data_IF_131589158807
#
_entry.id   IF_131589158807
#
_cell.length_a   1.000
_cell.length_b   1.000
_cell.length_c   1.000
_cell.angle_alpha   90.00
_cell.angle_beta   90.00
_cell.angle_gamma   90.00
#
_symmetry.space_group_name_H-M   'P 1'
#
loop_
_entity.id
_entity.type
_entity.pdbx_description
1 polymer ?
#
# COMPACT_ATOMS: atom_id res chain seq x y z
N UNK A 1 -20.46 6.17 -8.44
CA UNK A 1 -20.37 4.68 -8.40
C UNK A 1 -20.40 4.23 -7.38
N UNK A 2 -19.83 4.40 -6.20
CA UNK A 2 -19.25 3.92 -5.01
C UNK A 2 -20.26 4.07 -4.32
N UNK A 3 -21.10 5.17 -3.85
CA UNK A 3 -22.46 5.00 -3.18
C UNK A 3 -23.57 4.30 -3.83
N UNK A 4 -23.11 4.59 -5.43
CA UNK A 4 -24.23 3.15 -5.69
C UNK A 4 -24.03 1.48 -5.88
N UNK A 5 -23.03 1.35 -5.79
CA UNK A 5 -22.15 -0.18 -5.39
C UNK A 5 -22.83 -0.78 -3.96
N UNK A 6 -22.89 0.72 -2.81
CA UNK A 6 -22.95 0.34 -1.91
C UNK A 6 -24.35 0.24 -1.77
N UNK A 7 -25.30 1.46 -2.04
CA UNK A 7 -26.91 0.83 -2.45
C UNK A 7 -27.28 -0.33 -2.99
N UNK A 8 -26.47 -0.90 -3.49
CA UNK A 8 -26.91 -1.87 -4.14
C UNK A 8 -26.75 -3.32 -3.68
N UNK A 9 -25.60 -2.74 -2.61
CA UNK A 9 -24.87 -4.16 -2.09
C UNK A 9 -24.62 -3.73 -0.59
N UNK A 10 -25.33 -2.92 0.53
CA UNK A 10 -24.61 -2.23 1.50
C UNK A 10 -24.00 -3.36 2.30
N UNK A 11 -22.79 -3.15 3.00
CA UNK A 11 -22.08 -3.95 3.75
C UNK A 11 -21.17 -4.55 3.22
N UNK A 12 -21.54 -5.04 1.75
CA UNK A 12 -20.28 -5.70 1.07
C UNK A 12 -19.85 -5.30 0.00
N UNK A 13 -18.32 -4.46 0.23
CA UNK A 13 -17.16 -3.92 -0.59
C UNK A 13 -16.79 -5.38 -1.59
N UNK A 14 -16.36 -5.99 -2.46
CA UNK A 14 -15.66 -6.45 -3.12
C UNK A 14 -14.20 -6.59 -2.58
N UNK A 15 -13.75 -7.54 -2.69
CA UNK A 15 -12.10 -7.84 -1.91
C UNK A 15 -11.06 -7.37 -2.95
N UNK A 16 -11.31 -7.30 -4.14
CA UNK A 16 -10.29 -6.54 -4.96
C UNK A 16 -10.88 -5.52 -5.79
N UNK A 17 -9.60 -5.01 -6.05
CA UNK A 17 -10.10 -3.37 -6.95
C UNK A 17 -10.96 -3.82 -8.16
N UNK A 18 -10.30 -4.94 -9.04
CA UNK A 18 -10.97 -5.61 -10.37
C UNK A 18 -12.37 -5.64 -9.60
N UNK A 19 -12.68 -6.74 -8.77
CA UNK A 19 -13.97 -6.95 -9.00
C UNK A 19 -14.92 -5.63 -7.98
N UNK A 20 -14.33 -4.58 -7.80
CA UNK A 20 -15.11 -3.61 -7.88
C UNK A 20 -15.66 -2.90 -8.54
N UNK A 21 -14.59 -2.78 -9.67
CA UNK A 21 -14.39 -1.87 -10.94
C UNK A 21 -15.54 -3.31 -12.07
N UNK A 22 -14.96 -4.49 -12.02
CA UNK A 22 -16.54 -5.60 -12.56
C UNK A 22 -17.66 -4.74 -12.34
N UNK A 23 -18.13 -4.64 -11.05
CA UNK A 23 -19.40 -4.10 -10.24
C UNK A 23 -19.66 -2.53 -11.07
N UNK A 24 -18.69 -1.73 -10.95
CA UNK A 24 -19.16 -0.69 -11.49
C UNK A 24 -19.46 -0.35 -13.14
N UNK A 25 -18.43 -1.43 -14.04
CA UNK A 25 -19.17 -1.95 -15.48
C UNK A 25 -20.63 -2.06 -15.69
N UNK A 26 -20.83 -3.28 -14.96
CA UNK A 26 -21.94 -3.87 -14.55
C UNK A 26 -23.21 -2.87 -14.28
N UNK A 27 -23.16 -2.04 -13.29
CA UNK A 27 -24.03 -1.08 -12.96
C UNK A 27 -24.05 0.02 -13.90
N UNK A 28 -22.90 0.41 -14.66
CA UNK A 28 -22.94 1.17 -15.80
C UNK A 28 -24.06 1.81 -16.73
N UNK A 29 -24.35 0.81 -17.44
CA UNK A 29 -25.32 0.24 -18.13
C UNK A 29 -26.74 0.15 -17.55
N UNK A 30 -26.87 0.41 -16.46
CA UNK A 30 -28.27 0.33 -16.15
C UNK A 30 -28.34 1.88 -15.55
N UNK A 31 -27.68 2.74 -15.96
CA UNK A 31 -27.54 4.35 -15.45
C UNK A 31 -28.39 4.41 -16.99
N UNK A 32 -28.17 4.48 -17.82
CA UNK A 32 -28.85 4.46 -19.09
C UNK A 32 -29.87 3.83 -19.39
N UNK A 33 -31.24 4.21 -18.88
CA UNK A 33 -32.55 3.43 -19.90
C UNK A 33 -32.66 3.95 -20.99
N UNK A 34 -32.32 4.86 -21.73
CA UNK A 34 -32.44 5.40 -22.85
C UNK A 34 -31.27 4.35 -24.04
N UNK A 35 -30.25 3.82 -23.48
CA UNK A 35 -29.14 2.96 -24.43
C UNK A 35 -29.00 1.95 -23.90
N UNK A 36 -30.02 0.91 -24.08
CA UNK A 36 -30.19 -0.69 -23.91
C UNK A 36 -29.30 -1.53 -24.85
N UNK A 37 -27.84 -1.59 -25.47
CA UNK A 37 -27.49 -2.78 -25.93
C UNK A 37 -27.97 -3.79 -25.32
N UNK A 38 -27.95 -4.94 -26.15
CA UNK A 38 -27.96 -6.47 -25.82
C UNK A 38 -26.71 -6.88 -25.46
N UNK A 39 -26.92 -7.69 -24.42
CA UNK A 39 -25.87 -8.80 -23.69
C UNK A 39 -24.51 -8.89 -24.53
N UNK A 40 -24.90 -9.84 -25.85
CA UNK A 40 -23.68 -9.70 -26.97
C UNK A 40 -23.23 -8.15 -27.42
N UNK A 41 -23.80 -7.28 -27.57
CA UNK A 41 -23.54 -6.05 -28.05
C UNK A 41 -22.94 -5.31 -26.53
N UNK A 42 -22.75 -5.67 -25.59
CA UNK A 42 -22.10 -4.86 -24.59
C UNK A 42 -20.37 -5.80 -24.38
N UNK A 43 -20.95 -7.25 -24.33
CA UNK A 43 -19.82 -8.30 -24.50
C UNK A 43 -18.76 -7.68 -25.44
N UNK A 44 -18.98 -7.45 -26.89
CA UNK A 44 -18.46 -7.05 -27.63
C UNK A 44 -17.81 -5.55 -27.67
N UNK A 45 -18.50 -4.51 -27.12
CA UNK A 45 -17.85 -3.42 -26.62
C UNK A 45 -16.93 -3.44 -25.44
N UNK A 46 -17.13 -4.40 -24.65
CA UNK A 46 -16.46 -4.25 -23.22
C UNK A 46 -15.05 -4.70 -24.25
N UNK A 47 -15.03 -5.73 -25.15
CA UNK A 47 -13.57 -6.43 -25.76
C UNK A 47 -13.01 -5.54 -26.58
N UNK A 48 -13.46 -4.73 -27.28
CA UNK A 48 -13.07 -3.83 -27.82
C UNK A 48 -12.91 -2.42 -27.03
N UNK A 49 -13.56 -2.06 -26.26
CA UNK A 49 -12.68 -1.19 -24.88
C UNK A 49 -11.35 -1.78 -24.34
N UNK A 50 -11.73 -2.58 -23.86
CA UNK A 50 -10.29 -3.34 -23.63
C UNK A 50 -8.58 -3.56 -24.52
N UNK A 51 -8.91 -3.97 -25.59
CA UNK A 51 -8.08 -3.67 -26.95
C UNK A 51 -8.13 -2.35 -27.17
N UNK A 52 -8.61 -1.39 -27.14
CA UNK A 52 -8.51 0.20 -27.20
C UNK A 52 -7.76 1.04 -26.10
N UNK A 53 -8.48 0.46 -24.95
CA UNK A 53 -7.35 0.94 -23.92
C UNK A 53 -5.89 0.30 -23.66
N UNK A 54 -5.81 -0.95 -24.01
CA UNK A 54 -4.47 -1.55 -23.63
C UNK A 54 -3.27 -0.78 -25.08
N UNK A 55 -4.15 -0.54 -26.35
CA UNK A 55 -3.08 -0.37 -27.59
C UNK A 55 -2.96 1.22 -26.94
N UNK A 56 -3.61 2.12 -26.55
CA UNK A 56 -3.13 3.47 -26.59
C UNK A 56 -2.64 3.57 -25.01
N UNK A 57 -2.38 2.32 -23.99
CA UNK A 57 -1.60 2.41 -22.54
C UNK A 57 0.14 2.77 -23.89
N UNK A 58 0.23 1.77 -24.67
CA UNK A 58 1.54 1.18 -25.34
C UNK A 58 1.86 2.85 -26.02
N UNK A 59 1.19 3.80 -26.19
CA UNK A 59 1.76 4.84 -27.00
C UNK A 59 2.10 5.86 -26.31
N UNK A 60 3.40 6.48 -26.11
CA UNK A 60 4.02 7.17 -25.14
C UNK A 60 3.29 8.35 -25.24
N UNK A 61 3.04 8.88 -26.42
CA UNK A 61 2.13 10.71 -26.85
C UNK A 61 1.34 11.02 -26.15
N UNK A 62 0.18 9.84 -26.19
CA UNK A 62 -1.03 10.15 -25.80
C UNK A 62 -2.21 9.44 -24.85
N UNK A 63 -1.00 8.79 -23.91
CA UNK A 63 -2.03 7.81 -23.11
C UNK A 63 -3.18 7.64 -22.86
N UNK A 64 -3.80 8.93 -22.12
CA UNK A 64 -5.40 9.12 -22.35
C UNK A 64 -5.77 9.68 -22.99
N UNK A 65 -5.24 10.75 -24.04
CA UNK A 65 -6.04 11.08 -25.53
C UNK A 65 -6.22 10.24 -26.51
N UNK A 66 -7.17 10.12 -27.02
CA UNK A 66 -7.42 9.09 -28.03
C UNK A 66 -8.27 9.52 -29.28
N UNK A 67 -7.41 9.37 -30.51
CA UNK A 67 -7.32 9.93 -31.81
C UNK A 67 -9.04 9.40 -31.92
N UNK A 68 -9.93 10.06 -32.28
CA UNK A 68 -11.12 9.43 -33.04
C UNK A 68 -11.02 8.19 -34.15
N UNK A 69 -9.85 8.28 -35.15
CA UNK A 69 -9.41 7.83 -36.23
C UNK A 69 -9.05 6.47 -35.53
N UNK A 70 -8.04 6.50 -34.28
CA UNK A 70 -7.76 5.94 -33.65
C UNK A 70 -8.51 4.22 -32.74
N UNK A 71 -9.51 5.01 -32.42
CA UNK A 71 -10.66 4.49 -32.04
C UNK A 71 -11.28 4.03 -32.78
N UNK A 72 -11.63 4.06 -33.72
CA UNK A 72 -12.46 3.64 -35.38
C UNK A 72 -11.87 2.61 -35.35
N UNK A 73 -10.32 2.60 -36.02
CA UNK A 73 -9.87 1.62 -36.30
C UNK A 73 -9.21 0.19 -35.53
N UNK A 74 -9.37 0.72 -34.30
CA UNK A 74 -9.50 -0.46 -32.98
C UNK A 74 -10.74 -1.50 -33.23
N UNK A 75 -12.02 -0.37 -32.91
CA UNK A 75 -13.83 -0.85 -32.29
C UNK A 75 -14.52 -0.63 -33.56
N UNK A 76 -13.88 -0.25 -34.75
CA UNK A 76 -15.30 0.01 -35.74
C UNK A 76 -16.40 1.27 -35.34
N UNK A 77 -16.46 2.14 -36.34
CA UNK A 77 -17.38 2.81 -36.26
C UNK A 77 -18.69 2.87 -35.42
N UNK A 78 -19.66 1.59 -35.43
CA UNK A 78 -20.78 1.15 -34.68
C UNK A 78 -20.21 1.41 -33.30
N UNK A 79 -18.89 0.51 -32.62
CA UNK A 79 -18.92 0.29 -31.42
C UNK A 79 -18.28 1.54 -30.44
N UNK A 80 -17.11 2.32 -31.73
CA UNK A 80 -16.94 3.54 -31.33
C UNK A 80 -18.41 4.41 -31.09
N UNK A 81 -19.59 4.80 -31.62
CA UNK A 81 -20.32 5.77 -31.64
C UNK A 81 -21.20 4.66 -30.62
N UNK A 82 -21.32 3.80 -30.52
CA UNK A 82 -22.08 3.33 -28.74
C UNK A 82 -20.92 3.46 -27.46
N UNK A 83 -20.11 3.27 -27.73
CA UNK A 83 -18.99 3.75 -26.36
C UNK A 83 -18.56 5.36 -25.99
N UNK A 84 -19.10 6.28 -27.50
CA UNK A 84 -19.68 7.69 -27.08
C UNK A 84 -21.09 8.00 -26.32
N UNK A 85 -22.12 7.39 -27.04
CA UNK A 85 -23.43 7.44 -26.72
C UNK A 85 -23.41 6.93 -25.00
N UNK A 86 -22.72 5.85 -24.60
CA UNK A 86 -22.63 5.35 -23.41
C UNK A 86 -21.55 6.26 -22.38
N UNK A 87 -21.17 7.14 -23.15
CA UNK A 87 -20.41 8.02 -22.49
C UNK A 87 -19.08 6.78 -22.07
N UNK A 88 -18.43 5.92 -22.26
CA UNK A 88 -17.16 5.14 -22.06
C UNK A 88 -15.98 5.97 -22.58
N UNK A 89 -16.13 6.60 -23.70
CA UNK A 89 -15.46 7.58 -24.44
C UNK A 89 -16.45 8.69 -23.97
N UNK A 90 -15.54 9.74 -23.93
CA UNK A 90 -15.88 11.52 -23.78
C UNK A 90 -15.16 12.42 -24.46
N UNK A 91 -15.84 12.94 -25.38
CA UNK A 91 -14.90 14.23 -26.19
C UNK A 91 -14.34 14.95 -25.44
N UNK A 92 -13.09 15.49 -26.18
CA UNK A 92 -12.54 16.79 -24.60
C UNK A 92 -12.24 18.02 -25.50
N UNK A 93 -11.65 17.46 -26.98
CA UNK A 93 -11.37 18.93 -27.70
C UNK A 93 -11.21 18.33 -29.16
N UNK A 94 -10.69 19.35 -29.97
CA UNK A 94 -9.78 19.00 -31.58
C UNK A 94 -8.17 19.50 -31.62
N UNK A 95 -7.50 18.72 -32.01
CA UNK A 95 -6.11 18.95 -31.94
C UNK A 95 -6.10 20.71 -33.01
N UNK A 96 -5.33 21.02 -32.75
CA UNK A 96 -5.17 22.65 -33.36
C UNK A 96 -4.58 22.29 -35.00
N UNK A 97 -3.61 21.29 -34.88
CA UNK A 97 -3.12 20.87 -36.25
C UNK A 97 -3.94 20.41 -37.73
N UNK A 98 -4.52 19.21 -37.03
CA UNK A 98 -5.67 18.16 -37.97
C UNK A 98 -6.88 18.17 -37.48
N UNK A 99 -7.14 19.22 -37.00
CA UNK A 99 -8.54 19.25 -36.61
C UNK A 99 -9.25 17.98 -35.88
N UNK A 100 -8.56 16.79 -35.60
CA UNK A 100 -8.60 15.78 -35.24
C UNK A 100 -9.32 15.45 -34.03
N UNK A 101 -10.67 14.82 -33.35
CA UNK A 101 -11.40 14.96 -32.22
C UNK A 101 -10.85 13.70 -31.65
N UNK A 102 -10.78 14.44 -30.08
CA UNK A 102 -9.89 13.50 -28.87
C UNK A 102 -10.64 12.90 -27.92
N UNK A 103 -10.55 12.21 -27.61
CA UNK A 103 -11.44 10.97 -27.01
C UNK A 103 -10.48 10.77 -25.74
N UNK A 104 -11.42 10.53 -23.91
CA UNK A 104 -10.83 9.88 -22.92
C UNK A 104 -11.71 8.90 -23.01
N UNK A 105 -11.24 7.96 -21.98
CA UNK A 105 -12.49 6.92 -21.14
C UNK A 105 -12.90 7.86 -19.40
N UNK A 106 -14.04 7.37 -19.68
CA UNK A 106 -14.95 8.20 -18.34
C UNK A 106 -14.35 8.58 -16.89
N UNK A 107 -13.14 7.56 -16.82
CA UNK A 107 -12.34 7.91 -16.16
C UNK A 107 -11.19 7.15 -16.05
N UNK A 108 -9.73 7.18 -16.01
CA UNK A 108 -8.20 7.59 -16.05
C UNK A 108 -8.20 5.42 -15.89
N UNK A 109 -8.93 4.90 -14.43
CA UNK A 109 -8.95 4.06 -13.73
C UNK A 109 -9.61 2.41 -14.57
N UNK A 110 -10.64 3.13 -15.43
CA UNK A 110 -11.25 2.38 -16.23
C UNK A 110 -10.73 2.09 -17.40
N UNK A 111 -9.60 3.19 -18.49
CA UNK A 111 -8.84 2.48 -19.06
C UNK A 111 -7.75 1.48 -18.25
N UNK A 112 -7.21 1.47 -17.36
CA UNK A 112 -6.40 0.79 -16.79
C UNK A 112 -7.26 -0.94 -16.65
N UNK A 113 -8.37 -0.33 -16.21
CA UNK A 113 -9.46 -1.93 -15.88
C UNK A 113 -9.44 -2.82 -17.08
N UNK A 114 -10.02 -2.08 -18.04
CA UNK A 114 -10.22 -2.80 -19.72
C UNK A 114 -8.69 -2.99 -20.27
N UNK A 115 -7.23 -2.16 -19.88
CA UNK A 115 -6.81 -2.81 -20.36
C UNK A 115 -5.78 -3.61 -19.64
N UNK A 116 -6.38 -3.91 -18.33
CA UNK A 116 -5.97 -5.25 -17.01
C UNK A 116 -6.80 -6.54 -18.20
N UNK A 117 -8.16 -6.29 -18.48
CA UNK A 117 -9.34 -7.26 -18.73
C UNK A 117 -8.59 -7.81 -19.94
N UNK A 118 -8.05 -7.45 -20.72
CA UNK A 118 -7.28 -7.31 -22.47
C UNK A 118 -5.75 -8.36 -22.18
N UNK A 119 -5.50 -8.42 -21.04
CA UNK A 119 -4.16 -9.30 -20.83
C UNK A 119 -4.27 -10.26 -20.48
N UNK A 120 -3.95 -11.52 -20.80
CA UNK A 120 -3.81 -13.13 -20.94
C UNK A 120 -3.21 -13.55 -19.78
N UNK A 121 -1.50 -13.19 -20.60
CA UNK A 121 -0.62 -13.95 -19.81
C UNK A 121 0.05 -12.90 -18.91
N UNK A 122 0.54 -13.01 -17.94
CA UNK A 122 1.67 -12.56 -16.83
C UNK A 122 2.71 -12.01 -17.58
N UNK A 123 3.20 -12.97 -19.09
CA UNK A 123 4.51 -12.41 -19.88
C UNK A 123 4.52 -10.96 -20.49
N UNK A 124 3.52 -11.09 -20.35
CA UNK A 124 2.81 -9.08 -20.83
C UNK A 124 3.76 -8.59 -19.63
N UNK A 125 4.05 -8.37 -18.55
CA UNK A 125 4.28 -7.57 -17.59
C UNK A 125 6.10 -7.61 -17.68
N UNK A 126 6.18 -9.01 -18.51
CA UNK A 126 7.80 -9.74 -17.16
C UNK A 126 7.50 -10.39 -18.52
N UNK A 127 9.16 -10.61 -19.12
CA UNK A 127 9.91 -11.50 -19.59
C UNK A 127 11.33 -11.41 -19.35
N UNK A 128 12.19 -12.20 -18.13
CA UNK A 128 13.20 -11.70 -17.82
C UNK A 128 13.78 -13.40 -17.36
N UNK A 129 15.25 -13.26 -17.90
CA UNK A 129 16.04 -14.56 -17.85
C UNK A 129 16.47 -14.77 -16.14
N UNK A 130 16.47 -15.11 -15.13
CA UNK A 130 16.94 -15.55 -13.95
C UNK A 130 18.60 -15.59 -14.24
N UNK A 131 18.77 -16.89 -15.05
CA UNK A 131 20.14 -17.38 -15.31
C UNK A 131 21.39 -16.93 -15.94
N UNK A 132 20.35 -15.87 -16.48
CA UNK A 132 21.66 -14.84 -17.52
C UNK A 132 21.21 -13.48 -17.82
N UNK A 133 20.74 -12.62 -16.67
CA UNK A 133 19.74 -11.56 -16.16
C UNK A 133 20.67 -10.40 -17.13
N UNK A 134 20.68 -10.40 -17.97
CA UNK A 134 21.04 -9.12 -19.29
C UNK A 134 19.75 -8.72 -19.93
N UNK A 135 19.00 -7.45 -19.98
CA UNK A 135 17.91 -6.77 -20.48
C UNK A 135 18.05 -6.62 -22.38
N UNK A 136 19.14 -7.43 -22.68
CA UNK A 136 19.82 -7.19 -24.10
C UNK A 136 19.61 -8.24 -25.03
N UNK A 137 19.13 -9.87 -23.70
CA UNK A 137 19.25 -10.72 -24.40
C UNK A 137 17.94 -11.49 -24.12
N UNK A 138 18.09 -12.29 -25.48
CA UNK A 138 16.76 -12.94 -25.75
C UNK A 138 16.43 -13.65 -24.37
N UNK A 139 15.02 -13.86 -24.17
CA UNK A 139 14.62 -15.35 -23.25
C UNK A 139 13.63 -15.85 -23.79
N UNK A 140 14.17 -16.89 -24.23
CA UNK A 140 12.83 -18.12 -24.80
C UNK A 140 12.69 -17.77 -26.22
N UNK A 141 13.90 -16.82 -26.68
CA UNK A 141 13.74 -16.50 -28.52
C UNK A 141 13.20 -14.87 -28.06
N UNK A 142 13.05 -14.41 -26.94
CA UNK A 142 11.90 -12.98 -27.25
C UNK A 142 12.64 -12.19 -26.44
N UNK A 143 12.33 -11.08 -26.82
CA UNK A 143 12.91 -9.36 -26.27
C UNK A 143 12.37 -9.65 -24.49
N UNK A 144 13.54 -9.36 -23.47
CA UNK A 144 13.11 -9.15 -22.61
C UNK A 144 12.18 -8.26 -22.31
N UNK A 145 11.36 -7.83 -21.55
CA UNK A 145 10.14 -7.12 -21.31
C UNK A 145 9.76 -6.68 -19.53
N UNK A 146 9.93 -5.77 -18.94
CA UNK A 146 10.35 -5.35 -17.71
C UNK A 146 9.54 -3.86 -17.18
N UNK A 147 7.63 -3.76 -17.63
CA UNK A 147 6.88 -3.68 -17.79
C UNK A 147 6.11 -2.85 -16.16
N UNK A 148 7.16 -4.29 -15.53
CA UNK A 148 7.25 -4.49 -13.86
C UNK A 148 7.51 -2.79 -13.20
N UNK A 149 8.32 -2.60 -13.94
CA UNK A 149 9.16 -0.88 -13.40
C UNK A 149 8.96 -0.01 -14.02
N UNK A 150 7.61 0.27 -15.11
CA UNK A 150 7.19 1.07 -15.41
C UNK A 150 5.86 1.75 -14.67
N UNK A 151 6.26 3.14 -13.97
CA UNK A 151 5.27 3.34 -13.23
C UNK A 151 3.50 3.24 -13.77
N UNK A 152 3.76 3.22 -14.67
CA UNK A 152 2.44 3.75 -15.92
C UNK A 152 1.78 2.13 -15.72
N UNK A 153 2.12 0.90 -15.52
CA UNK A 153 1.66 -0.25 -15.26
C UNK A 153 1.30 -0.73 -14.42
N UNK A 154 1.63 -0.28 -13.02
CA UNK A 154 1.62 -0.14 -11.99
C UNK A 154 -0.07 -0.84 -11.38
N UNK A 155 -1.05 0.12 -11.85
CA UNK A 155 -2.28 -0.25 -11.53
C UNK A 155 -3.08 -1.17 -12.43
N UNK A 156 -2.70 -1.02 -13.78
CA UNK A 156 -2.95 -2.22 -14.52
C UNK A 156 -2.41 -3.69 -14.09
N UNK A 157 -1.43 -3.60 -13.52
CA UNK A 157 -0.69 -5.08 -12.57
C UNK A 157 -1.10 -5.26 -11.28
N UNK A 158 -2.02 -4.56 -10.94
CA UNK A 158 -2.14 -4.95 -9.75
C UNK A 158 -4.32 -4.90 -9.87
N UNK A 159 -4.43 -4.41 -10.83
CA UNK A 159 -6.20 -5.00 -11.53
C UNK A 159 -6.03 -6.21 -12.03
N UNK A 160 -5.01 -6.32 -12.59
CA UNK A 160 -4.79 -8.03 -13.65
C UNK A 160 -4.86 -9.11 -12.24
N UNK A 161 -4.24 -9.08 -11.35
CA UNK A 161 -4.14 -9.59 -10.09
C UNK A 161 -5.28 -9.94 -9.68
N UNK A 162 -5.91 -8.60 -9.42
CA UNK A 162 -7.12 -8.86 -8.98
C UNK A 162 -8.44 -9.44 -9.41
N UNK A 163 -8.04 -9.82 -11.38
CA UNK A 163 -9.27 -10.27 -11.99
C UNK A 163 -9.97 -11.43 -11.52
N UNK A 164 -11.18 -12.35 -11.54
CA UNK A 164 -11.59 -13.17 -11.46
C UNK A 164 -11.38 -14.69 -11.90
N UNK A 165 -10.86 -15.99 -11.31
CA UNK A 165 -10.32 -17.18 -12.06
C UNK A 165 -11.03 -17.40 -13.39
N UNK A 166 -12.13 -16.71 -13.47
CA UNK A 166 -12.65 -17.02 -14.98
C UNK A 166 -11.90 -16.16 -16.10
N UNK A 167 -11.45 -15.03 -15.77
CA UNK A 167 -10.62 -14.74 -16.86
C UNK A 167 -9.23 -14.80 -16.70
N UNK A 168 -8.60 -14.51 -15.17
CA UNK A 168 -6.60 -15.17 -15.11
C UNK A 168 -6.86 -16.05 -14.32
N UNK A 169 -6.28 -17.40 -14.82
CA UNK A 169 -6.50 -18.65 -13.90
C UNK A 169 -5.46 -18.41 -12.35
N UNK A 170 -6.02 -18.64 -11.19
CA UNK A 170 -4.83 -18.88 -10.16
C UNK A 170 -3.56 -19.32 -10.63
N UNK A 171 -3.16 -20.26 -11.63
CA UNK A 171 -1.63 -20.73 -11.70
C UNK A 171 -0.84 -19.50 -12.84
N UNK A 172 -1.95 -18.66 -13.51
CA UNK A 172 -0.78 -17.28 -14.07
C UNK A 172 -0.90 -16.41 -13.07
N UNK A 173 -1.39 -16.11 -11.88
CA UNK A 173 -1.46 -15.14 -10.96
C UNK A 173 -0.10 -15.63 -9.97
N UNK A 174 0.33 -16.86 -9.52
CA UNK A 174 1.24 -17.78 -8.52
C UNK A 174 2.25 -17.54 -9.30
N UNK A 175 2.18 -18.25 -10.93
CA UNK A 175 4.17 -18.06 -11.24
C UNK A 175 3.98 -16.04 -11.76
N UNK A 176 3.32 -15.44 -11.83
CA UNK A 176 3.45 -14.23 -12.37
C UNK A 176 4.10 -13.64 -10.79
N UNK A 177 3.54 -13.56 -9.52
CA UNK A 177 4.16 -13.25 -8.33
C UNK A 177 5.67 -13.99 -8.16
N UNK A 178 5.58 -15.29 -8.24
CA UNK A 178 6.67 -16.11 -7.94
C UNK A 178 7.88 -15.74 -8.87
N UNK A 179 8.10 -15.53 -10.27
CA UNK A 179 9.01 -14.26 -11.32
C UNK A 179 9.46 -13.15 -10.40
N UNK A 180 8.29 -12.61 -10.36
CA UNK A 180 8.36 -10.77 -9.30
C UNK A 180 9.57 -11.14 -7.73
N UNK A 181 8.85 -12.67 -7.01
CA UNK A 181 9.66 -12.88 -5.50
C UNK A 181 11.06 -13.15 -5.98
N UNK A 182 11.36 -14.25 -6.99
CA UNK A 182 12.42 -14.95 -7.43
C UNK A 182 13.42 -14.12 -8.98
N UNK A 183 12.93 -12.92 -8.64
CA UNK A 183 13.68 -11.70 -9.84
C UNK A 183 15.22 -11.75 -9.52
N UNK A 184 15.78 -12.34 -10.07
CA UNK A 184 17.70 -12.18 -10.09
C UNK A 184 17.84 -10.68 -11.20
N UNK A 185 17.97 -9.85 -10.90
CA UNK A 185 18.27 -8.68 -11.40
C UNK A 185 20.03 -8.57 -11.78
N UNK A 186 20.83 -9.69 -11.05
CA UNK A 186 22.18 -9.74 -11.87
C UNK A 186 22.92 -8.21 -11.44
N UNK A 187 22.02 -7.37 -10.56
CA UNK A 187 22.76 -5.59 -10.12
C UNK A 187 22.33 -5.71 -8.62
N UNK A 188 22.85 -6.40 -7.38
CA UNK A 188 22.75 -6.44 -6.28
C UNK A 188 21.38 -6.21 -5.58
N UNK A 189 20.51 -6.94 -6.10
CA UNK A 189 19.15 -6.76 -5.60
C UNK A 189 18.64 -5.41 -6.15
N UNK A 190 19.45 -4.33 -6.79
CA UNK A 190 18.21 -3.14 -6.95
C UNK A 190 17.04 -3.12 -7.18
N UNK A 191 16.99 -3.95 -8.33
CA UNK A 191 15.70 -3.96 -8.75
C UNK A 191 14.92 -5.14 -7.91
N UNK A 192 15.68 -6.15 -7.39
CA UNK A 192 15.10 -7.27 -6.67
C UNK A 192 13.85 -6.41 -5.83
N UNK A 193 14.37 -5.56 -4.76
CA UNK A 193 13.50 -4.76 -3.72
C UNK A 193 12.00 -4.10 -4.42
N UNK A 194 12.21 -3.86 -5.93
CA UNK A 194 11.09 -2.89 -6.54
C UNK A 194 9.74 -4.49 -7.12
N UNK A 195 11.06 -5.08 -7.54
CA UNK A 195 9.94 -6.70 -7.99
C UNK A 195 8.78 -6.85 -6.56
N UNK A 196 9.67 -7.53 -5.62
CA UNK A 196 9.22 -8.05 -4.33
C UNK A 196 8.22 -6.89 -3.84
N UNK A 197 8.12 -5.77 -3.90
CA UNK A 197 7.61 -4.46 -3.38
C UNK A 197 5.81 -4.58 -4.40
N UNK A 198 6.50 -5.07 -5.37
CA UNK A 198 5.51 -5.01 -6.35
C UNK A 198 4.38 -5.97 -5.93
N UNK A 199 5.02 -7.51 -5.93
CA UNK A 199 4.96 -8.51 -5.27
C UNK A 199 4.12 -8.62 -4.46
N UNK A 200 4.21 -7.87 -3.25
CA UNK A 200 3.61 -7.91 -2.30
C UNK A 200 2.35 -6.88 -1.83
N UNK A 201 2.72 -5.49 -3.27
CA UNK A 201 1.12 -4.97 -3.11
C UNK A 201 0.26 -5.94 -4.12
N UNK A 202 0.18 -6.62 -4.57
CA UNK A 202 -0.02 -7.74 -5.54
C UNK A 202 -0.92 -8.82 -4.24
N UNK A 203 -0.60 -9.38 -3.01
CA UNK A 203 -1.06 -10.01 -2.27
C UNK A 203 -2.38 -9.53 -1.94
N UNK A 204 -2.51 -8.01 -1.86
CA UNK A 204 -3.77 -7.45 -1.59
C UNK A 204 -4.68 -7.59 -2.58
N UNK A 205 -4.38 -7.69 -4.02
CA UNK A 205 -5.37 -8.20 -4.65
C UNK A 205 -5.55 -9.57 -5.14
N UNK A 206 -4.76 -10.28 -4.73
CA UNK A 206 -4.27 -11.91 -4.34
C UNK A 206 -3.94 -12.50 -3.27
N UNK A 207 -4.97 -12.57 -2.05
CA UNK A 207 -5.27 -13.00 -1.16
C UNK A 207 -4.82 -15.00 -0.64
N UNK A 208 -5.02 -15.40 -2.48
CA UNK A 208 -4.72 -16.98 -2.43
C UNK A 208 -3.48 -17.46 -2.54
N UNK A 209 -2.56 -16.73 -2.78
CA UNK A 209 -0.94 -17.34 -2.78
C UNK A 209 -0.83 -18.26 -2.03
N UNK A 210 0.48 -19.06 -2.67
CA UNK A 210 0.49 -20.17 -1.66
C UNK A 210 1.56 -20.16 -0.63
N UNK A 211 2.44 -18.84 -1.29
CA UNK A 211 3.62 -18.43 -0.66
C UNK A 211 3.43 -17.18 -0.39
N UNK A 212 1.99 -16.53 0.32
CA UNK A 212 1.61 -15.19 0.76
C UNK A 212 3.00 -14.98 2.36
N UNK A 213 3.03 -15.98 3.15
CA UNK A 213 3.71 -15.78 4.62
C UNK A 213 5.20 -15.60 3.61
N UNK A 214 5.89 -16.23 3.23
CA UNK A 214 7.03 -16.10 2.94
C UNK A 214 7.52 -15.13 1.98
N UNK A 215 6.37 -13.87 1.13
CA UNK A 215 6.55 -13.26 0.69
C UNK A 215 6.90 -11.81 1.76
N UNK A 216 5.55 -12.00 2.58
CA UNK A 216 5.41 -11.37 4.04
C UNK A 216 6.65 -11.45 4.64
N UNK A 217 7.42 -12.19 5.05
CA UNK A 217 8.46 -12.61 5.45
C UNK A 217 9.45 -12.04 5.05
N UNK A 218 9.97 -11.69 4.14
CA UNK A 218 10.84 -11.52 3.18
C UNK A 218 10.50 -9.51 3.59
N UNK A 219 8.98 -9.48 3.14
CA UNK A 219 9.05 -7.99 3.18
C UNK A 219 9.18 -7.38 4.68
N UNK A 220 9.31 -8.04 5.72
CA UNK A 220 9.57 -7.76 7.07
C UNK A 220 10.89 -7.80 7.24
N UNK A 221 11.89 -8.48 6.73
CA UNK A 221 13.06 -8.38 7.04
C UNK A 221 13.90 -7.12 6.40
N UNK A 222 13.24 -6.87 5.27
CA UNK A 222 13.47 -5.47 4.57
C UNK A 222 13.09 -4.13 5.54
N UNK A 223 11.87 -4.20 5.95
CA UNK A 223 11.87 -3.11 7.59
C UNK A 223 12.40 -3.14 8.62
N UNK A 224 13.14 -4.46 8.57
CA UNK A 224 14.15 -4.49 9.71
C UNK A 224 16.19 -4.37 9.25
N UNK A 225 16.25 -3.96 7.79
CA UNK A 225 16.98 -3.62 8.06
C UNK A 225 18.05 -2.48 7.88
N UNK A 226 18.61 -1.84 9.14
CA UNK A 226 19.12 -0.50 9.33
C UNK A 226 20.24 -0.12 8.51
N UNK A 227 20.95 -0.38 7.33
CA UNK A 227 21.62 0.51 6.20
C UNK A 227 21.17 0.74 5.00
N UNK A 228 20.07 0.39 4.91
CA UNK A 228 19.40 1.46 3.35
C UNK A 228 17.93 1.78 3.72
N UNK A 229 18.26 3.14 4.43
CA UNK A 229 16.81 4.25 5.09
C UNK A 229 15.80 4.15 4.02
N UNK A 230 15.86 4.26 2.49
CA UNK A 230 15.11 4.88 1.57
C UNK A 230 14.40 3.07 1.25
N UNK A 231 14.98 2.15 1.00
CA UNK A 231 14.39 0.39 1.34
C UNK A 231 13.01 0.03 2.23
N UNK A 232 14.03 0.30 3.70
CA UNK A 232 13.22 0.35 4.67
C UNK A 232 11.50 0.86 4.40
N UNK A 233 11.86 2.39 4.94
CA UNK A 233 10.66 3.17 4.40
C UNK A 233 9.38 2.64 3.20
N UNK A 234 10.28 2.49 2.32
CA UNK A 234 9.44 1.55 1.04
C UNK A 234 8.90 0.43 1.71
N UNK A 235 9.82 -0.21 2.10
CA UNK A 235 9.38 -1.59 2.74
C UNK A 235 7.87 -1.88 3.41
N UNK A 236 7.99 -0.52 4.10
CA UNK A 236 6.98 -0.28 5.64
C UNK A 236 5.74 0.04 5.12
N UNK A 237 5.85 1.06 4.14
CA UNK A 237 4.29 1.30 3.35
C UNK A 237 3.65 0.50 2.63
N UNK A 238 4.55 -0.41 2.01
CA UNK A 238 4.18 -1.67 1.16
C UNK A 238 3.67 -2.50 2.06
N UNK A 239 4.07 -2.70 3.79
CA UNK A 239 3.84 -3.67 4.42
C UNK A 239 2.50 -3.42 5.10
N UNK A 240 2.01 -1.70 4.67
CA UNK A 240 0.40 -1.22 4.95
C UNK A 240 -0.40 -1.24 3.81
N UNK A 241 0.22 -1.71 2.55
CA UNK A 241 -0.74 -1.57 1.16
C UNK A 241 -0.95 -3.23 0.90
N UNK A 242 -0.57 -4.38 1.85
CA UNK A 242 0.04 -5.50 1.14
C UNK A 242 -1.44 -6.19 1.67
N UNK A 243 -1.52 -7.46 1.72
CA UNK A 243 -2.28 -8.50 2.48
C UNK A 243 -2.69 -8.21 4.05
N UNK A 244 -3.72 -7.43 4.61
CA UNK A 244 -3.52 -7.05 5.85
C UNK A 244 -3.29 -7.81 6.88
N UNK A 245 -3.99 -9.35 6.63
CA UNK A 245 -4.34 -10.37 7.33
C UNK A 245 -3.29 -11.15 7.44
N UNK A 246 -2.65 -11.40 6.57
CA UNK A 246 -1.42 -11.90 6.46
C UNK A 246 -0.03 -11.34 7.21
N UNK A 247 -0.18 -9.91 7.05
CA UNK A 247 0.67 -9.27 7.55
C UNK A 247 0.51 -9.17 8.97
N UNK A 248 -0.64 -9.11 9.64
CA UNK A 248 -0.72 -8.71 11.03
C UNK A 248 -0.84 -9.90 12.06
N UNK A 249 -1.23 -11.15 10.58
CA UNK A 249 -0.55 -12.57 11.44
C UNK A 249 1.19 -13.13 11.72
N UNK A 250 1.43 -12.63 10.44
CA UNK A 250 2.73 -12.64 10.49
C UNK A 250 3.99 -11.94 11.65
N UNK A 251 3.28 -10.42 12.11
CA UNK A 251 3.84 -9.66 12.88
C UNK A 251 3.24 -10.18 14.43
N UNK A 252 2.28 -10.46 14.71
CA UNK A 252 1.79 -11.06 15.77
C UNK A 252 2.67 -12.15 16.43
N UNK A 253 2.97 -13.23 15.31
CA UNK A 253 3.99 -14.62 15.54
C UNK A 253 5.31 -13.74 15.93
N UNK A 254 5.92 -12.69 15.24
CA UNK A 254 7.44 -12.14 15.51
C UNK A 254 7.25 -11.71 16.92
N UNK A 255 6.46 -10.75 17.43
CA UNK A 255 6.10 -10.33 18.63
C UNK A 255 6.04 -11.34 19.89
N UNK A 256 5.20 -12.24 19.83
CA UNK A 256 5.61 -13.58 20.80
C UNK A 256 6.52 -14.59 20.44
N UNK A 257 6.88 -14.89 19.55
CA UNK A 257 8.15 -16.46 19.34
C UNK A 257 9.70 -15.85 18.65
N UNK A 258 9.64 -14.25 18.35
CA UNK A 258 10.39 -13.17 18.10
C UNK A 258 11.76 -13.84 18.75
N UNK A 259 13.25 -14.36 18.10
CA UNK A 259 13.83 -14.73 18.77
C UNK A 259 14.70 -13.91 19.55
N UNK A 260 14.97 -12.36 19.80
CA UNK A 260 15.82 -11.22 20.17
C UNK A 260 14.62 -10.22 20.42
N UNK A 261 15.38 -9.35 21.46
CA UNK A 261 14.50 -8.20 21.61
C UNK A 261 14.07 -7.24 20.95
N UNK A 262 15.06 -6.86 19.80
CA UNK A 262 14.96 -6.55 18.06
C UNK A 262 13.67 -6.86 17.69
N UNK A 263 13.89 -8.41 17.10
CA UNK A 263 13.20 -8.40 16.48
C UNK A 263 11.47 -8.29 17.29
N UNK A 264 11.22 -8.88 18.11
CA UNK A 264 10.18 -8.48 18.79
C UNK A 264 9.64 -7.15 18.67
N UNK A 265 10.44 -6.01 19.30
CA UNK A 265 10.44 -4.92 19.16
C UNK A 265 10.26 -4.35 17.80
N UNK A 266 10.79 -4.91 17.07
CA UNK A 266 10.81 -4.14 15.40
C UNK A 266 9.27 -4.58 14.92
N UNK A 267 8.84 -5.82 15.47
CA UNK A 267 7.25 -6.46 15.00
C UNK A 267 6.43 -6.05 15.78
N UNK A 268 6.59 -5.68 17.12
CA UNK A 268 5.45 -4.85 17.85
C UNK A 268 5.49 -3.41 17.31
N UNK A 269 6.11 -2.63 16.62
CA UNK A 269 6.52 -1.49 16.37
C UNK A 269 5.22 -1.84 15.11
N UNK A 270 6.18 -2.27 14.07
CA UNK A 270 5.03 -2.31 12.75
C UNK A 270 3.69 -2.98 13.12
N UNK A 271 3.82 -3.63 13.79
CA UNK A 271 2.16 -4.10 14.17
C UNK A 271 0.97 -3.25 14.55
N UNK A 272 1.73 -2.04 15.51
CA UNK A 272 1.08 -1.22 16.10
C UNK A 272 0.72 -0.33 15.18
N UNK A 273 1.62 0.02 13.83
CA UNK A 273 1.26 1.15 12.97
C UNK A 273 0.29 0.43 11.98
N UNK A 274 -0.07 -0.58 11.88
CA UNK A 274 -0.80 -1.13 11.16
C UNK A 274 -2.54 -1.62 11.69
N UNK A 275 -2.35 -1.74 12.62
CA UNK A 275 -3.13 -1.83 13.86
C UNK A 275 -3.43 -1.44 15.12
N UNK A 276 -3.84 0.43 14.61
CA UNK A 276 -3.69 0.90 16.12
C UNK A 276 -4.67 0.71 17.46
N UNK A 277 -3.77 0.36 18.07
CA UNK A 277 -4.18 -0.31 19.53
C UNK A 277 -4.46 -1.82 19.48
N UNK A 278 -3.56 -2.11 18.86
CA UNK A 278 -3.05 -3.91 18.68
C UNK A 278 -2.65 -4.16 20.11
N UNK A 279 -3.42 -4.57 21.10
CA UNK A 279 -3.12 -5.30 22.44
C UNK A 279 -1.88 -6.21 22.46
N UNK A 280 -1.47 -6.78 21.66
CA UNK A 280 0.04 -7.60 21.03
C UNK A 280 1.11 -6.68 21.34
N UNK A 281 0.87 -5.98 20.25
CA UNK A 281 1.97 -4.66 20.17
C UNK A 281 2.27 -4.06 21.13
N UNK A 282 1.27 -3.48 21.72
CA UNK A 282 1.32 -2.77 22.95
C UNK A 282 1.93 -3.49 24.31
N UNK A 283 1.28 -4.84 24.70
CA UNK A 283 1.98 -6.00 25.56
C UNK A 283 3.44 -6.26 25.44
N UNK A 284 3.80 -6.37 24.20
CA UNK A 284 5.35 -6.97 23.94
C UNK A 284 6.04 -5.65 23.86
N UNK A 285 5.78 -4.56 23.31
CA UNK A 285 6.36 -3.21 23.78
C UNK A 285 6.67 -2.81 25.48
N UNK A 286 5.04 -2.95 25.79
CA UNK A 286 5.46 -2.61 27.39
C UNK A 286 6.61 -3.90 28.01
N UNK A 287 6.33 -5.05 27.89
CA UNK A 287 7.12 -6.33 28.68
C UNK A 287 8.76 -5.85 28.11
N UNK A 288 9.38 -5.20 26.90
CA UNK A 288 10.41 -4.83 26.39
C UNK A 288 10.99 -3.72 27.17
N UNK A 289 9.94 -2.65 27.53
CA UNK A 289 10.43 -1.58 28.63
C UNK A 289 11.00 -2.06 29.94
N UNK A 290 10.22 -2.63 30.49
CA UNK A 290 10.55 -3.47 31.72
C UNK A 290 11.67 -4.43 32.01
N UNK A 291 11.99 -5.38 30.91
CA UNK A 291 12.25 -6.55 30.87
C UNK A 291 14.71 -5.49 30.05
N UNK A 292 14.57 -3.81 29.78
CA UNK A 292 15.72 -3.68 29.63
C UNK A 292 15.91 -2.63 30.84
N UNK A 293 17.37 -2.90 30.48
CA UNK A 293 18.33 -1.88 31.44
C UNK A 293 18.61 -0.84 31.24
N UNK A 294 18.56 -0.85 29.61
CA UNK A 294 19.53 0.35 28.89
C UNK A 294 18.63 1.57 28.79
N UNK A 295 18.98 2.60 29.25
CA UNK A 295 18.20 4.13 29.01
C UNK A 295 18.10 4.27 27.75
N UNK A 296 18.97 4.34 26.44
CA UNK A 296 18.62 4.25 25.26
C UNK A 296 17.57 3.53 24.15
N UNK A 297 17.67 2.42 24.88
CA UNK A 297 16.55 1.28 24.31
C UNK A 297 15.36 1.46 25.06
N UNK A 298 15.34 1.99 26.38
CA UNK A 298 14.44 1.90 26.95
C UNK A 298 13.29 3.45 26.49
N UNK A 299 14.19 4.21 26.10
CA UNK A 299 13.49 5.55 25.36
C UNK A 299 12.91 5.32 24.28
N UNK A 300 13.75 4.65 23.16
CA UNK A 300 13.36 3.75 22.12
C UNK A 300 12.16 3.32 22.15
N UNK A 301 11.73 2.46 22.89
CA UNK A 301 10.63 1.92 23.10
C UNK A 301 9.63 2.44 23.93
N UNK A 302 9.98 2.99 24.66
CA UNK A 302 8.94 4.12 25.35
C UNK A 302 8.21 5.36 24.06
N UNK A 303 9.29 5.91 23.70
CA UNK A 303 9.03 6.95 22.46
C UNK A 303 7.72 6.22 21.38
N UNK A 304 8.09 4.73 20.95
CA UNK A 304 7.57 4.18 19.92
C UNK A 304 6.11 3.63 20.70
N UNK A 305 6.41 3.19 21.58
CA UNK A 305 4.94 2.50 22.12
C UNK A 305 3.70 3.96 22.39
N UNK A 306 4.38 5.30 22.97
CA UNK A 306 3.46 6.98 22.64
C UNK A 306 3.27 6.87 21.07
N UNK A 307 4.04 6.25 20.24
CA UNK A 307 3.77 6.91 18.77
C UNK A 307 2.21 5.88 18.70
N UNK A 308 2.15 4.51 19.16
CA UNK A 308 1.01 3.83 18.88
C UNK A 308 -0.07 3.80 19.64
N UNK A 309 0.31 4.18 21.05
CA UNK A 309 -1.04 4.38 21.99
C UNK A 309 -0.44 5.64 22.89
N UNK A 310 -1.09 6.68 22.61
CA UNK A 310 -0.39 8.18 23.30
C UNK A 310 -0.67 8.33 24.29
N UNK A 311 -2.00 7.41 25.17
CA UNK A 311 -2.26 7.23 26.30
C UNK A 311 -1.67 6.44 27.04
N UNK A 312 -0.54 5.62 26.80
CA UNK A 312 0.07 4.29 27.37
C UNK A 312 0.70 4.80 28.89
N UNK A 313 0.02 4.90 30.04
CA UNK A 313 0.46 4.97 31.11
C UNK A 313 2.42 4.40 31.38
N UNK A 314 2.48 3.43 30.91
CA UNK A 314 3.95 2.84 31.14
C UNK A 314 5.14 3.74 29.85
N UNK A 315 4.62 3.82 28.83
CA UNK A 315 5.15 4.96 28.49
C UNK A 315 5.66 6.19 28.60
N UNK A 316 4.73 6.98 28.82
CA UNK A 316 4.43 8.10 29.91
C UNK A 316 5.26 8.23 30.89
N UNK A 317 5.12 6.96 31.91
CA UNK A 317 6.02 7.02 33.12
C UNK A 317 7.22 6.66 32.77
N UNK A 318 7.46 5.79 32.13
CA UNK A 318 9.35 5.58 31.49
C UNK A 318 10.14 6.74 30.73
N UNK A 319 9.05 7.68 29.84
CA UNK A 319 9.95 8.81 29.46
C UNK A 319 9.44 9.82 30.70
N UNK A 320 9.35 10.09 31.56
CA UNK A 320 8.71 10.84 32.82
C UNK A 320 10.50 10.76 33.41
N UNK A 321 10.57 9.73 33.83
CA UNK A 321 11.70 8.52 34.63
C UNK A 321 12.99 9.42 33.63
N UNK A 322 13.08 8.99 32.59
CA UNK A 322 14.37 9.58 31.73
C UNK A 322 14.46 10.46 31.99
N UNK A 323 13.34 11.34 31.60
CA UNK A 323 13.63 12.73 31.94
C UNK A 323 14.47 13.00 32.37
N UNK A 324 14.69 12.92 34.22
CA UNK A 324 14.73 13.05 35.74
C UNK A 324 15.73 12.48 36.19
N UNK A 325 16.21 11.16 35.32
CA UNK A 325 17.34 10.33 36.03
C UNK A 325 18.01 9.79 35.14
N UNK A 326 17.82 10.03 33.85
CA UNK A 326 18.53 9.52 33.02
C UNK A 326 19.94 10.24 33.01
N UNK A 327 21.61 9.23 32.98
CA UNK A 327 22.77 9.98 32.92
C UNK A 327 23.18 10.46 31.79
N UNK A 328 22.62 9.95 30.54
CA UNK A 328 22.63 10.60 29.56
C UNK A 328 21.82 11.87 29.07
N UNK A 329 22.50 12.95 28.85
CA UNK A 329 21.76 14.32 28.82
C UNK A 329 20.90 14.46 27.57
N UNK A 330 21.33 13.38 26.45
CA UNK A 330 20.87 13.51 25.29
C UNK A 330 19.16 12.59 25.51
N UNK A 331 19.22 11.84 25.87
CA UNK A 331 18.50 10.74 26.30
C UNK A 331 17.51 12.23 27.35
N UNK A 332 17.73 12.55 28.82
CA UNK A 332 16.74 13.61 29.01
C UNK A 332 16.08 14.31 28.25
N UNK A 333 16.51 15.33 27.24
CA UNK A 333 16.18 15.84 26.79
C UNK A 333 15.46 15.14 25.66
N UNK A 334 15.27 14.02 24.74
CA UNK A 334 14.59 13.34 23.68
C UNK A 334 13.73 13.22 24.73
N UNK A 335 13.33 12.31 25.50
CA UNK A 335 12.44 11.99 26.63
C UNK A 335 11.34 13.33 26.80
N UNK A 336 11.88 14.22 27.56
CA UNK A 336 11.03 15.45 28.07
C UNK A 336 10.40 16.13 25.93
N UNK A 337 11.00 15.89 25.32
CA UNK A 337 10.54 16.21 24.18
C UNK A 337 9.04 15.60 23.77
N UNK A 338 9.19 14.33 23.86
CA UNK A 338 8.73 13.37 23.73
C UNK A 338 7.60 13.34 24.57
N UNK A 339 7.52 13.77 25.83
CA UNK A 339 6.43 13.63 26.78
C UNK A 339 5.59 15.22 26.38
N UNK A 340 6.47 16.22 26.19
CA UNK A 340 5.73 17.53 25.81
C UNK A 340 4.98 17.43 24.68
N UNK A 341 4.90 16.31 23.68
CA UNK A 341 4.11 16.29 22.11
C UNK A 341 2.70 14.80 22.69
N UNK A 342 3.73 14.73 23.70
CA UNK A 342 2.13 13.38 24.11
C UNK A 342 1.34 14.11 25.20
N UNK A 343 1.92 15.41 25.52
CA UNK A 343 0.93 15.88 26.37
C UNK A 343 0.43 17.44 26.21
N UNK A 344 0.38 17.50 24.76
CA UNK A 344 -0.04 18.63 23.91
C UNK A 344 -1.29 18.59 23.66
N UNK A 345 -2.31 19.62 24.24
CA UNK A 345 -3.45 18.87 24.12
C UNK A 345 -4.40 18.55 25.05
N UNK A 346 -3.53 17.87 25.57
CA UNK A 346 -4.65 16.52 26.59
C UNK A 346 -4.29 16.70 28.00
N UNK A 347 -5.66 17.58 28.72
CA UNK A 347 -5.91 18.16 30.13
C UNK A 347 -5.72 16.65 30.92
N UNK A 348 -6.37 15.62 30.51
CA UNK A 348 -6.75 14.26 31.05
C UNK A 348 -4.61 13.46 32.02
N UNK A 349 -3.96 14.06 30.28
CA UNK A 349 -2.55 13.42 30.58
C UNK A 349 -2.23 14.15 31.83
N UNK A 350 -2.41 15.56 31.38
CA UNK A 350 -1.49 16.86 32.42
C UNK A 350 -2.34 16.25 33.95
N UNK A 351 -3.64 16.03 34.10
CA UNK A 351 -3.86 15.61 35.28
C UNK A 351 -3.55 14.62 36.22
N UNK A 352 -3.35 13.44 35.33
CA UNK A 352 -2.54 12.34 35.47
C UNK A 352 -1.11 12.82 36.07
N UNK A 353 -0.32 13.12 35.44
CA UNK A 353 0.99 13.62 35.86
C UNK A 353 1.30 14.50 37.51
N UNK A 354 0.15 15.78 37.30
CA UNK A 354 -0.14 16.54 38.44
C UNK A 354 -0.45 15.48 39.54
N UNK A 355 -1.13 14.27 39.42
CA UNK A 355 -0.96 13.34 40.63
C UNK A 355 0.14 12.53 41.18
N UNK A 356 0.73 12.52 39.90
CA UNK A 356 1.18 11.29 40.42
C UNK A 356 2.66 12.09 40.64
N UNK A 357 3.13 13.35 40.88
CA UNK A 357 4.39 14.29 40.86
C UNK A 357 3.95 14.48 42.42
N UNK A 358 2.24 14.18 42.80
CA UNK A 358 2.15 14.94 44.14
C UNK A 358 2.59 13.92 45.15
N UNK A 359 3.06 12.48 44.90
CA UNK A 359 3.40 11.87 45.35
C UNK A 359 4.77 11.07 45.19
N UNK A 360 5.48 12.08 44.62
CA UNK A 360 7.48 11.99 44.55
C UNK A 360 7.80 12.80 45.67
N UNK A 361 8.54 12.60 46.18
CA UNK A 361 9.35 13.75 47.43
C UNK A 361 10.23 14.75 46.67
N UNK A 362 10.56 14.76 45.44
CA UNK A 362 11.58 14.90 45.02
C UNK A 362 11.75 16.29 44.25
N UNK A 363 12.20 17.06 45.11
CA UNK A 363 11.94 18.56 44.58
C UNK A 363 12.54 19.19 42.96
N UNK A 364 13.18 17.92 42.93
CA UNK A 364 14.43 18.22 41.50
C UNK A 364 13.02 17.99 40.47
N UNK A 365 12.22 16.43 40.43
CA UNK A 365 11.15 16.39 39.44
C UNK A 365 10.25 17.08 39.45
N UNK A 366 9.79 17.58 40.75
CA UNK A 366 8.71 18.77 40.35
C UNK A 366 9.10 20.12 39.76
N UNK A 367 10.61 20.36 40.17
CA UNK A 367 10.62 22.00 38.93
C UNK A 367 10.49 21.75 37.80
N UNK A 368 11.29 20.74 37.06
CA UNK A 368 11.16 20.35 35.59
C UNK A 368 9.40 20.10 34.83
N UNK A 369 8.61 19.21 36.27
CA UNK A 369 6.88 18.64 35.51
C UNK A 369 6.70 20.72 35.90
N UNK A 370 6.50 21.23 36.89
CA UNK A 370 6.31 22.69 36.24
C UNK A 370 6.56 23.32 35.07
N UNK A 371 7.58 22.88 34.98
CA UNK A 371 8.24 24.17 33.58
C UNK A 371 8.03 23.21 32.39
N UNK A 372 7.28 21.95 32.33
CA UNK A 372 6.91 21.01 30.58
C UNK A 372 5.13 21.70 31.29
N UNK A 373 4.87 21.78 32.42
CA UNK A 373 2.98 22.20 32.49
C UNK A 373 3.01 23.79 32.02
N UNK A 374 4.18 24.34 32.54
CA UNK A 374 3.85 26.02 32.49
C UNK A 374 3.97 26.68 30.88
N UNK A 375 4.61 25.60 30.02
CA UNK A 375 4.91 25.74 28.84
C UNK A 375 3.25 25.52 27.95
N UNK A 376 2.49 24.19 28.46
CA UNK A 376 1.18 24.35 28.26
C UNK A 376 0.18 25.63 28.25
N UNK A 377 0.49 25.58 30.06
CA UNK A 377 -0.47 26.73 30.49
C UNK A 377 -0.35 28.66 29.78
N UNK A 378 0.83 28.57 29.48
CA UNK A 378 1.30 30.25 28.74
C UNK A 378 0.31 30.55 27.34
N UNK A 379 0.68 29.16 26.32
CA UNK A 379 0.00 28.95 24.99
C UNK A 379 -1.58 28.35 25.02
#
# INVERSE_FOLDING_TARGET
MLCQAWYFKPGNLPETKAALYQQFVENFYQWKPEIQPSWEERQELEIKLGKLALKALKREKSRFGIEKSFACEIMGEPLFRLAEKLHWLIFVHRTVETNEEIYVFFHPTFQEYFSAYAISRWEFFLNHNNQEPNPFKENHGKDCVYRIFDPHWKEVILLWLGLPESKVSRSQKEEFICALVTFNDGCRNFYWYRSLFLAALGLAEFSGFSATYAVIALLISECCVEHISLVEEEAREILLATDHNAAIFSLTILCVLGSSTYVKYKAAYLLGQIDSGNKIAISTLTELIHDTEHESLKLTLAKKLSEISSDNLVSLNTLLDLSQTAQDNLTRRVSTYCLEKCTQHRQDIISHFIRMIKTLDDKASLLQAVHLLGAQVLA
#
